data_IF_386743215155
#
_entry.id   IF_386743215155
#
_cell.length_a   1.000
_cell.length_b   1.000
_cell.length_c   1.000
_cell.angle_alpha   90.00
_cell.angle_beta   90.00
_cell.angle_gamma   90.00
#
_symmetry.space_group_name_H-M   'P 1'
#
loop_
_entity.id
_entity.type
_entity.pdbx_description
1 polymer ?
#
# COMPACT_ATOMS: atom_id res chain seq x y z
N UNK A 1 -24.12 20.61 14.09
CA UNK A 1 -23.56 21.29 14.95
C UNK A 1 -22.69 20.71 16.31
N UNK A 2 -23.29 19.42 16.96
CA UNK A 2 -23.26 19.24 18.09
C UNK A 2 -21.65 18.37 18.01
N UNK A 3 -21.66 17.54 17.11
CA UNK A 3 -20.15 16.75 16.36
C UNK A 3 -18.84 18.10 16.12
N UNK A 4 -19.57 19.59 15.47
CA UNK A 4 -18.31 20.18 15.63
C UNK A 4 -17.48 19.91 14.39
N UNK A 5 -17.95 18.94 13.56
CA UNK A 5 -17.70 18.87 11.91
C UNK A 5 -18.40 18.01 11.05
N UNK A 6 -18.21 18.46 9.35
CA UNK A 6 -19.25 17.29 8.98
C UNK A 6 -18.65 16.90 7.80
N UNK A 7 -18.55 15.41 8.02
CA UNK A 7 -18.11 14.18 6.78
C UNK A 7 -18.42 14.55 5.30
N UNK A 8 -17.14 14.75 4.82
CA UNK A 8 -17.90 15.10 3.09
C UNK A 8 -17.56 16.42 2.67
N UNK A 9 -17.41 17.43 3.74
CA UNK A 9 -17.93 18.96 3.21
C UNK A 9 -16.79 18.93 2.39
N UNK A 10 -15.47 18.63 2.61
CA UNK A 10 -14.28 18.97 1.53
C UNK A 10 -14.18 18.96 0.70
N UNK A 11 -16.01 17.78 -0.33
CA UNK A 11 -16.07 17.85 -1.57
C UNK A 11 -16.56 19.29 -2.03
N UNK A 12 -16.54 20.24 -1.52
CA UNK A 12 -17.51 21.90 -1.38
C UNK A 12 -16.61 22.84 -0.77
N UNK A 13 -15.49 22.28 -0.78
CA UNK A 13 -14.22 23.25 -0.52
C UNK A 13 -14.19 24.33 -1.18
N UNK A 14 -14.23 24.50 -2.42
CA UNK A 14 -13.94 25.10 -3.54
C UNK A 14 -15.37 26.68 -3.26
N UNK A 15 -16.04 26.51 -2.24
CA UNK A 15 -17.50 27.71 -1.75
C UNK A 15 -16.53 28.42 -0.43
N UNK A 16 -15.63 27.75 0.17
CA UNK A 16 -15.58 28.27 1.06
C UNK A 16 -14.00 29.08 1.51
N UNK A 17 -13.16 28.47 0.20
CA UNK A 17 -12.07 29.70 -0.23
C UNK A 17 -11.91 30.28 -1.96
N UNK A 18 -13.12 30.44 -2.10
CA UNK A 18 -13.52 31.60 -3.08
C UNK A 18 -13.02 31.04 -4.49
N UNK A 19 -11.99 29.90 -5.08
CA UNK A 19 -11.53 29.17 -6.09
C UNK A 19 -12.77 29.18 -7.34
N UNK A 20 -12.82 29.08 -8.32
CA UNK A 20 -13.08 29.25 -9.50
C UNK A 20 -13.48 27.79 -9.84
N UNK A 21 -14.42 27.64 -10.41
CA UNK A 21 -14.83 25.86 -10.87
C UNK A 21 -14.04 25.64 -11.81
N UNK A 22 -13.66 24.31 -11.49
CA UNK A 22 -12.57 23.27 -12.22
C UNK A 22 -11.02 23.59 -12.04
N UNK A 23 -10.64 24.67 -11.29
CA UNK A 23 -9.44 24.35 -10.04
C UNK A 23 -9.07 23.92 -9.10
N UNK A 24 -7.80 23.42 -9.42
CA UNK A 24 -7.44 22.36 -8.24
C UNK A 24 -7.55 22.54 -6.66
N UNK A 25 -8.11 22.00 -5.76
CA UNK A 25 -7.69 22.25 -4.62
C UNK A 25 -6.43 22.33 -3.94
N UNK A 26 -5.49 23.17 -3.00
CA UNK A 26 -4.50 23.34 -2.05
C UNK A 26 -4.38 21.59 -1.87
N UNK A 27 -2.77 21.63 -1.65
CA UNK A 27 -2.24 20.22 -1.25
C UNK A 27 -1.42 20.70 -0.77
N UNK A 28 -1.04 19.79 0.27
CA UNK A 28 0.15 19.48 0.83
C UNK A 28 1.73 20.69 0.66
N UNK A 29 2.20 20.07 -0.61
CA UNK A 29 2.69 20.74 -1.87
C UNK A 29 2.74 22.02 -1.93
N UNK A 30 1.40 22.76 -1.71
CA UNK A 30 1.08 24.41 -1.95
C UNK A 30 1.88 24.97 -0.15
N UNK A 31 2.02 24.07 0.38
CA UNK A 31 2.50 24.84 1.73
C UNK A 31 3.93 24.81 1.99
N UNK A 32 5.07 24.22 0.98
CA UNK A 32 6.54 24.00 1.39
C UNK A 32 6.85 25.53 0.17
N UNK A 33 8.17 25.38 0.73
CA UNK A 33 8.83 26.66 0.28
C UNK A 33 8.91 26.36 -1.31
N UNK A 34 9.35 27.45 -2.31
CA UNK A 34 9.12 27.16 -4.06
C UNK A 34 10.03 26.23 -4.33
N UNK A 35 11.36 25.94 -3.61
CA UNK A 35 12.54 25.60 -3.87
C UNK A 35 12.76 24.07 -3.22
N UNK A 36 11.29 23.86 -2.45
CA UNK A 36 11.54 22.58 -1.65
C UNK A 36 12.19 21.07 -2.54
N UNK A 37 12.84 20.03 -2.43
CA UNK A 37 12.95 18.88 -2.86
C UNK A 37 12.01 17.85 -2.79
N UNK A 38 11.40 16.98 -3.21
CA UNK A 38 10.95 15.80 -2.89
C UNK A 38 11.66 14.63 -3.23
N UNK A 39 11.63 13.67 -2.32
CA UNK A 39 12.25 12.54 -2.46
C UNK A 39 11.20 11.28 -2.67
N UNK A 40 11.08 10.78 -3.74
CA UNK A 40 10.10 9.53 -4.01
C UNK A 40 10.97 8.45 -3.82
N UNK A 41 10.25 7.58 -2.36
CA UNK A 41 10.52 6.28 -2.28
C UNK A 41 9.64 5.44 -3.31
N UNK A 42 10.12 3.57 -3.85
CA UNK A 42 9.58 3.31 -4.69
C UNK A 42 9.19 4.00 -5.95
N UNK A 43 9.90 4.75 -6.56
CA UNK A 43 9.54 5.81 -7.68
C UNK A 43 8.98 5.00 -8.50
N UNK A 44 9.09 3.62 -8.74
CA UNK A 44 8.39 2.47 -10.07
C UNK A 44 6.83 2.40 -9.92
N UNK A 45 6.73 2.55 -8.52
CA UNK A 45 5.40 2.41 -8.42
C UNK A 45 4.75 3.05 -7.43
N UNK A 46 5.04 4.74 -7.06
CA UNK A 46 4.86 5.57 -6.72
C UNK A 46 4.23 6.94 -8.12
N UNK A 47 5.18 6.93 -8.85
CA UNK A 47 4.75 7.87 -10.06
C UNK A 47 3.71 7.19 -11.06
N UNK A 48 3.67 5.86 -11.31
CA UNK A 48 2.36 5.36 -12.10
C UNK A 48 0.81 6.14 -11.00
N UNK A 49 0.87 5.42 -9.96
CA UNK A 49 -0.36 5.91 -9.42
C UNK A 49 -0.21 7.36 -8.63
N UNK A 50 0.69 7.79 -8.39
CA UNK A 50 0.19 9.58 -8.79
C UNK A 50 -0.28 9.58 -10.24
N UNK A 51 0.27 9.04 -11.14
CA UNK A 51 -0.50 9.68 -12.63
C UNK A 51 -1.79 8.90 -12.85
N UNK A 52 -2.16 7.64 -11.98
CA UNK A 52 -3.30 7.19 -12.34
C UNK A 52 -4.83 7.96 -11.27
N UNK A 53 -4.60 9.09 -10.14
CA UNK A 53 -5.23 9.03 -9.12
C UNK A 53 -6.60 10.05 -9.49
N UNK A 54 -6.08 11.16 -10.34
CA UNK A 54 -6.62 11.99 -11.47
C UNK A 54 -8.15 10.88 -11.76
N UNK A 55 -7.05 10.26 -12.56
CA UNK A 55 -8.36 9.55 -13.32
C UNK A 55 -9.61 8.78 -12.79
N UNK A 56 -8.75 8.24 -11.95
CA UNK A 56 -9.63 7.20 -11.09
C UNK A 56 -10.92 7.65 -9.74
N UNK A 57 -10.00 8.90 -9.69
CA UNK A 57 -10.95 9.73 -9.00
C UNK A 57 -12.49 10.27 -9.06
N UNK A 58 -11.93 11.16 -10.75
CA UNK A 58 -12.72 11.27 -11.74
C UNK A 58 -13.73 10.85 -11.97
N UNK A 59 -13.37 9.24 -12.58
CA UNK A 59 -14.42 8.43 -13.08
C UNK A 59 -15.34 7.87 -11.93
N UNK A 60 -15.30 7.73 -10.71
CA UNK A 60 -16.06 7.36 -9.61
C UNK A 60 -16.81 8.63 -9.16
N UNK A 61 -16.42 10.09 -9.24
CA UNK A 61 -17.08 11.14 -9.40
C UNK A 61 -18.19 11.76 -10.18
N UNK A 62 -17.89 11.24 -11.29
CA UNK A 62 -19.08 11.49 -12.27
C UNK A 62 -19.93 10.29 -12.54
N UNK A 63 -20.00 9.47 -12.06
CA UNK A 63 -21.15 8.66 -11.53
C UNK A 63 -21.83 9.07 -10.26
N UNK A 64 -21.50 9.22 -8.96
CA UNK A 64 -21.82 10.39 -8.17
C UNK A 64 -22.75 11.46 -8.30
N UNK A 65 -21.74 11.67 -9.18
CA UNK A 65 -22.88 13.29 -9.69
C UNK A 65 -23.42 12.82 -11.05
N UNK A 66 -23.79 12.04 -11.68
CA UNK A 66 -25.13 11.75 -12.37
C UNK A 66 -25.83 11.13 -11.89
N UNK A 67 -25.38 9.97 -10.96
CA UNK A 67 -26.59 9.45 -10.16
C UNK A 67 -27.40 10.34 -8.81
N UNK A 68 -26.60 11.88 -8.47
CA UNK A 68 -27.46 12.77 -8.14
C UNK A 68 -26.89 12.60 -6.42
N UNK A 69 -25.87 11.30 -5.88
CA UNK A 69 -24.85 11.22 -4.59
C UNK A 69 -24.34 12.65 -4.22
N UNK A 70 -23.89 13.48 -5.19
CA UNK A 70 -22.81 14.08 -4.53
C UNK A 70 -23.40 15.67 -6.30
N UNK A 71 -23.38 17.01 -5.57
CA UNK A 71 -23.48 17.74 -6.20
C UNK A 71 -22.12 18.11 -7.14
N UNK A 72 -22.29 18.47 -8.38
CA UNK A 72 -21.10 19.00 -9.46
C UNK A 72 -20.04 19.73 -8.55
N UNK A 73 -20.02 20.35 -7.86
CA UNK A 73 -18.95 20.81 -7.57
C UNK A 73 -18.01 20.05 -6.24
N UNK A 74 -18.42 18.83 -6.16
CA UNK A 74 -17.43 17.98 -5.92
C UNK A 74 -16.48 17.17 -6.67
N UNK A 75 -16.79 17.61 -7.96
CA UNK A 75 -15.77 17.25 -9.03
C UNK A 75 -14.45 18.08 -9.01
N UNK A 76 -14.71 19.37 -7.65
CA UNK A 76 -13.24 20.35 -7.84
C UNK A 76 -12.67 19.80 -6.75
N UNK A 77 -12.98 18.88 -5.92
CA UNK A 77 -11.77 18.45 -4.82
C UNK A 77 -11.31 17.05 -5.52
N UNK A 78 -10.82 17.34 -6.10
CA UNK A 78 -10.11 16.61 -6.79
C UNK A 78 -8.43 16.35 -6.64
N UNK A 79 -7.32 15.10 -7.07
CA UNK A 79 -6.29 15.31 -6.98
C UNK A 79 -5.43 15.98 -7.98
N UNK A 80 -4.06 16.27 -7.99
CA UNK A 80 -3.49 16.75 -8.87
C UNK A 80 -3.40 15.75 -10.36
N UNK A 81 -3.52 16.55 -10.99
CA UNK A 81 -3.18 16.07 -12.57
C UNK A 81 -1.69 15.62 -12.65
N UNK A 82 -1.04 14.69 -13.22
CA UNK A 82 0.44 14.49 -13.44
C UNK A 82 0.71 15.54 -13.89
N UNK A 83 0.61 16.24 -14.14
CA UNK A 83 0.99 17.51 -15.13
C UNK A 83 1.30 18.79 -14.18
N UNK A 84 0.07 19.29 -13.18
CA UNK A 84 0.07 19.70 -11.88
C UNK A 84 1.48 19.42 -11.28
N UNK A 85 1.24 18.08 -10.76
CA UNK A 85 2.16 17.65 -9.97
C UNK A 85 3.49 17.75 -10.52
N UNK A 86 4.04 17.46 -11.47
CA UNK A 86 5.50 17.83 -12.28
C UNK A 86 6.04 19.33 -12.58
N UNK A 87 4.33 20.13 -12.42
CA UNK A 87 4.94 21.84 -12.45
C UNK A 87 5.62 21.93 -11.16
N UNK A 88 5.12 21.52 -10.28
CA UNK A 88 5.17 21.47 -8.83
C UNK A 88 6.52 21.12 -8.32
N UNK A 89 6.89 19.59 -9.09
CA UNK A 89 7.79 18.94 -8.16
C UNK A 89 9.26 19.28 -9.05
N UNK A 90 9.99 20.31 -8.59
CA UNK A 90 11.29 20.96 -9.67
C UNK A 90 12.41 20.30 -9.51
N UNK A 91 12.45 19.95 -8.33
CA UNK A 91 13.83 18.78 -7.83
C UNK A 91 13.36 17.65 -6.81
N UNK A 92 13.39 16.86 -7.85
CA UNK A 92 13.41 15.16 -7.60
C UNK A 92 14.29 14.02 -7.33
N UNK A 93 14.42 13.63 -6.42
CA UNK A 93 15.36 12.51 -6.33
C UNK A 93 13.96 11.13 -6.44
N UNK A 94 14.44 10.31 -7.36
CA UNK A 94 13.80 8.85 -7.39
C UNK A 94 14.78 8.22 -6.51
N UNK A 95 14.19 7.32 -5.97
CA UNK A 95 14.89 5.85 -5.21
C UNK A 95 13.93 5.14 -5.31
N UNK A 96 14.46 4.02 -6.03
CA UNK A 96 14.28 2.28 -6.30
C UNK A 96 15.06 1.86 -6.64
N UNK A 97 14.99 0.07 -6.97
CA UNK A 97 15.61 -0.58 -6.25
C UNK A 97 15.47 -1.64 -8.18
N UNK A 98 13.90 -1.51 -8.69
CA UNK A 98 14.09 -1.21 -10.28
C UNK A 98 13.10 0.18 -10.48
N UNK A 99 14.37 0.99 -11.09
CA UNK A 99 13.52 2.43 -11.88
C UNK A 99 12.99 1.83 -12.94
N UNK A 100 12.08 2.47 -13.48
CA UNK A 100 10.96 2.71 -14.80
C UNK A 100 11.48 3.42 -15.58
N UNK A 101 11.12 3.21 -16.85
CA UNK A 101 11.77 4.21 -18.24
C UNK A 101 11.12 5.70 -17.72
N UNK A 102 10.45 6.31 -16.90
CA UNK A 102 10.30 7.36 -16.85
C UNK A 102 10.80 8.15 -16.11
N UNK A 103 12.07 7.13 -14.55
CA UNK A 103 12.97 7.97 -14.12
C UNK A 103 14.09 8.08 -14.69
N UNK A 104 14.20 7.31 -15.44
CA UNK A 104 15.63 7.38 -16.37
C UNK A 104 15.70 8.70 -17.54
N UNK A 105 14.76 8.32 -17.58
CA UNK A 105 14.59 9.84 -18.76
C UNK A 105 14.55 10.88 -18.24
N UNK A 106 13.63 11.02 -16.87
CA UNK A 106 13.19 12.66 -16.27
C UNK A 106 14.86 12.86 -15.15
N UNK A 107 15.92 11.46 -15.24
CA UNK A 107 17.43 11.81 -14.24
C UNK A 107 18.53 11.93 -15.98
N UNK A 108 17.59 12.36 -17.45
CA UNK A 108 18.99 12.05 -18.15
C UNK A 108 19.85 10.99 -17.97
N UNK A 109 19.70 9.88 -17.55
CA UNK A 109 20.06 8.14 -17.40
C UNK A 109 21.27 8.94 -16.38
N UNK A 110 20.91 10.25 -15.59
CA UNK A 110 21.90 9.59 -14.45
C UNK A 110 21.90 9.03 -13.29
N UNK A 111 22.04 8.13 -12.40
CA UNK A 111 21.80 7.41 -11.57
C UNK A 111 22.84 6.53 -10.58
N UNK A 112 22.79 6.49 -9.24
CA UNK A 112 23.61 6.27 -8.39
C UNK A 112 23.74 5.06 -7.87
N UNK A 113 24.01 4.37 -7.93
CA UNK A 113 23.88 3.33 -7.39
C UNK A 113 24.47 3.19 -5.66
N UNK A 114 23.58 2.09 -5.09
CA UNK A 114 24.11 2.32 -3.53
C UNK A 114 23.81 0.13 -3.43
N UNK A 115 25.03 -0.25 -3.59
CA UNK A 115 25.04 -1.48 -3.11
C UNK A 115 25.80 -1.36 -2.08
N UNK A 116 25.08 -2.05 -0.87
CA UNK A 116 25.39 -1.89 0.29
C UNK A 116 24.61 -3.29 1.06
N UNK A 117 25.08 -4.23 1.21
CA UNK A 117 24.97 -5.57 2.27
C UNK A 117 25.84 -5.65 3.27
N UNK A 118 25.36 -4.43 4.57
CA UNK A 118 26.04 -4.59 5.72
C UNK A 118 26.23 -5.97 6.63
N UNK A 119 25.22 -6.38 6.62
CA UNK A 119 24.73 -7.55 7.13
C UNK A 119 25.21 -8.86 7.36
N UNK A 120 25.81 -8.70 5.89
CA UNK A 120 26.70 -10.32 5.59
C UNK A 120 25.79 -11.46 5.92
N UNK A 121 24.12 -11.26 5.69
CA UNK A 121 23.08 -12.33 5.48
C UNK A 121 22.58 -12.57 3.80
N UNK A 122 23.09 -13.59 3.69
CA UNK A 122 22.47 -14.46 2.78
C UNK A 122 20.89 -14.45 1.90
N UNK A 123 20.66 -14.10 0.98
CA UNK A 123 19.27 -13.56 0.33
C UNK A 123 18.97 -15.20 0.68
N UNK A 124 17.43 -15.49 1.30
CA UNK A 124 16.91 -16.93 1.81
C UNK A 124 16.46 -17.58 0.46
N UNK A 125 17.33 -19.11 0.43
CA UNK A 125 17.14 -20.22 -0.92
C UNK A 125 14.94 -20.10 -0.88
N UNK A 126 14.95 -19.43 -2.26
CA UNK A 126 14.01 -19.43 -3.32
C UNK A 126 13.98 -21.09 -4.03
N UNK A 127 12.39 -21.59 -3.70
CA UNK A 127 11.82 -22.80 -4.57
C UNK A 127 10.83 -22.54 -4.71
N UNK A 128 10.41 -22.81 -6.34
CA UNK A 128 9.26 -22.47 -6.81
C UNK A 128 8.39 -23.93 -7.08
N UNK A 129 7.59 -24.26 -6.37
CA UNK A 129 6.62 -25.46 -6.29
C UNK A 129 5.16 -25.45 -7.59
N UNK A 130 4.93 -26.63 -8.49
CA UNK A 130 3.74 -26.36 -8.88
C UNK A 130 2.00 -25.99 -7.93
N UNK A 131 1.27 -25.30 -8.67
CA UNK A 131 0.34 -25.00 -7.65
C UNK A 131 -0.79 -26.42 -7.39
N UNK A 132 -0.73 -27.02 -7.78
CA UNK A 132 -1.12 -28.53 -7.75
C UNK A 132 -0.99 -28.92 -6.58
N UNK A 133 -2.34 -29.21 -5.86
CA UNK A 133 -1.98 -29.90 -4.22
C UNK A 133 -1.23 -28.96 -3.37
N UNK A 134 -0.85 -27.57 -3.74
CA UNK A 134 -0.26 -26.62 -2.59
C UNK A 134 -0.90 -26.60 -1.80
N UNK A 135 -2.12 -26.49 -1.05
CA UNK A 135 -2.44 -27.13 0.57
C UNK A 135 -2.39 -28.13 1.12
N UNK A 136 -1.62 -29.66 0.59
CA UNK A 136 -1.13 -30.46 1.08
C UNK A 136 0.66 -30.42 1.06
N UNK A 137 0.80 -29.60 0.01
CA UNK A 137 2.47 -29.61 0.51
C UNK A 137 3.13 -28.44 1.47
N UNK A 138 1.87 -27.80 1.62
CA UNK A 138 2.21 -26.45 2.66
C UNK A 138 1.88 -27.30 3.87
N UNK A 139 0.90 -27.74 3.91
CA UNK A 139 0.68 -28.39 5.50
C UNK A 139 2.29 -29.36 5.50
N UNK A 140 2.47 -30.35 4.74
CA UNK A 140 3.53 -30.64 5.06
C UNK A 140 4.39 -30.16 5.31
N UNK A 141 5.24 -29.02 4.45
CA UNK A 141 6.37 -27.69 5.25
C UNK A 141 5.78 -27.48 6.68
N UNK A 142 4.79 -26.85 7.01
CA UNK A 142 4.16 -26.31 7.85
C UNK A 142 5.00 -27.65 9.22
N UNK A 143 4.60 -28.60 8.90
CA UNK A 143 4.76 -29.70 9.89
C UNK A 143 6.02 -30.14 10.14
N UNK A 144 6.92 -30.10 8.95
CA UNK A 144 8.31 -30.20 8.90
C UNK A 144 9.20 -28.85 9.93
N UNK A 145 8.53 -27.74 9.81
CA UNK A 145 8.52 -26.64 10.73
C UNK A 145 8.60 -26.85 11.66
N UNK A 146 7.28 -27.00 11.80
CA UNK A 146 6.58 -27.24 13.32
C UNK A 146 7.90 -28.24 14.57
N UNK A 147 8.12 -28.92 13.61
CA UNK A 147 9.37 -30.52 14.34
C UNK A 147 10.47 -29.31 14.77
N UNK A 148 10.99 -29.07 13.79
CA UNK A 148 11.93 -28.25 14.05
C UNK A 148 12.19 -26.83 15.14
N UNK A 149 10.90 -26.54 15.26
CA UNK A 149 10.73 -25.54 16.57
C UNK A 149 10.77 -23.96 15.82
N UNK A 150 10.61 -23.87 14.49
CA UNK A 150 10.69 -22.84 13.27
C UNK A 150 9.17 -22.86 13.38
N UNK A 151 9.03 -21.16 12.80
CA UNK A 151 7.50 -20.17 12.44
C UNK A 151 7.66 -20.24 11.31
N UNK A 152 6.40 -20.32 10.56
CA UNK A 152 5.95 -20.31 8.98
C UNK A 152 5.13 -18.81 9.21
N UNK A 153 5.50 -17.66 7.97
CA UNK A 153 4.74 -17.02 7.75
C UNK A 153 4.02 -17.10 6.19
N UNK A 154 3.24 -17.17 5.96
CA UNK A 154 2.13 -17.35 5.00
C UNK A 154 1.10 -16.74 4.10
N UNK A 155 1.77 -15.98 3.28
CA UNK A 155 0.96 -14.74 2.27
C UNK A 155 0.13 -15.40 0.80
N UNK A 156 -1.07 -14.79 1.19
CA UNK A 156 -1.91 -15.23 0.23
C UNK A 156 -2.52 -13.78 -0.50
N UNK A 157 -2.87 -14.46 -2.01
CA UNK A 157 -3.40 -12.85 -2.71
C UNK A 157 -4.69 -12.13 -2.34
N UNK A 158 -5.86 -12.90 -1.48
CA UNK A 158 -6.52 -12.38 -1.14
C UNK A 158 -6.85 -12.10 0.15
N UNK A 159 -7.18 -11.28 1.11
CA UNK A 159 -8.00 -11.14 2.46
C UNK A 159 -9.03 -12.91 2.78
N UNK A 160 -10.21 -12.79 1.84
CA UNK A 160 -10.58 -14.25 2.08
C UNK A 160 -9.73 -15.27 1.69
N UNK A 161 -8.84 -15.79 0.94
CA UNK A 161 -7.87 -16.83 1.53
C UNK A 161 -7.31 -17.12 2.54
N UNK A 162 -6.91 -15.84 3.04
CA UNK A 162 -6.01 -16.04 4.37
C UNK A 162 -7.20 -16.08 5.71
N UNK A 163 -8.50 -16.23 5.30
CA UNK A 163 -9.57 -16.58 6.19
C UNK A 163 -9.34 -17.77 5.87
N UNK A 164 -9.95 -18.41 5.17
CA UNK A 164 -10.32 -19.92 4.48
C UNK A 164 -9.14 -20.65 4.85
N UNK A 165 -8.10 -19.92 4.78
CA UNK A 165 -6.74 -21.16 4.84
C UNK A 165 -6.21 -21.10 6.76
N UNK A 166 -6.62 -20.41 6.93
CA UNK A 166 -6.76 -19.91 8.65
C UNK A 166 -7.97 -20.67 9.45
N UNK A 167 -9.14 -21.08 8.98
CA UNK A 167 -10.16 -22.17 9.48
C UNK A 167 -9.88 -23.71 9.09
N UNK A 168 -9.19 -23.23 8.06
CA UNK A 168 -8.56 -25.07 7.69
C UNK A 168 -7.99 -25.27 8.29
N UNK A 169 -6.65 -24.59 8.71
CA UNK A 169 -5.33 -24.90 9.61
C UNK A 169 -5.85 -25.24 10.63
N UNK A 170 -6.50 -24.34 11.26
CA UNK A 170 -7.26 -24.80 12.63
C UNK A 170 -8.05 -25.35 12.90
N UNK A 171 -8.26 -26.18 11.73
CA UNK A 171 -9.59 -27.31 11.80
C UNK A 171 -8.78 -28.81 11.66
N UNK A 172 -7.39 -28.38 11.52
CA UNK A 172 -6.00 -29.35 11.20
C UNK A 172 -5.30 -29.45 12.49
N UNK A 173 -5.70 -28.85 13.61
CA UNK A 173 -5.16 -28.75 14.43
C UNK A 173 -3.54 -28.20 14.58
N UNK A 174 -3.90 -27.13 13.68
CA UNK A 174 -2.43 -26.26 13.37
C UNK A 174 -2.56 -24.91 14.24
N UNK A 175 -1.20 -24.62 15.51
CA UNK A 175 -1.85 -23.30 16.25
C UNK A 175 -1.00 -22.45 14.83
N UNK A 176 -2.38 -21.57 14.50
CA UNK A 176 -2.19 -20.79 13.50
C UNK A 176 -3.08 -19.39 14.15
N UNK A 177 -2.73 -17.99 13.19
CA UNK A 177 -3.48 -16.65 13.42
C UNK A 177 -3.50 -16.19 11.79
N UNK A 178 -4.63 -14.96 11.68
CA UNK A 178 -3.85 -14.37 11.01
C UNK A 178 -3.92 -12.57 10.97
N UNK A 179 -3.33 -12.28 10.04
CA UNK A 179 -3.60 -10.41 10.17
C UNK A 179 -4.22 -10.02 8.75
N UNK A 180 -4.92 -8.85 9.20
CA UNK A 180 -5.61 -8.60 7.86
C UNK A 180 -5.11 -6.95 8.26
N UNK A 181 -5.99 -5.80 7.47
CA UNK A 181 -5.74 -4.35 7.54
C UNK A 181 -6.32 -4.12 8.31
N UNK A 182 -6.85 -4.55 8.87
CA UNK A 182 -8.58 -3.71 9.61
C UNK A 182 -7.89 -3.96 11.23
N UNK A 183 -6.98 -5.05 11.65
CA UNK A 183 -6.51 -5.41 13.31
C UNK A 183 -6.14 -4.03 13.37
N UNK A 184 -6.05 -3.83 14.92
CA UNK A 184 -5.36 -2.37 15.57
C UNK A 184 -4.12 -2.44 15.28
N UNK A 185 -3.35 -1.58 15.89
CA UNK A 185 -1.90 -1.04 15.61
C UNK A 185 -0.94 -2.14 16.67
N UNK A 186 -1.83 -1.86 18.25
CA UNK A 186 -1.30 -3.06 19.22
C UNK A 186 -1.72 -4.30 19.48
N UNK A 187 -2.82 -4.75 18.33
CA UNK A 187 -3.25 -5.74 18.49
C UNK A 187 -2.22 -7.25 17.19
N UNK A 188 -1.79 -5.83 16.19
CA UNK A 188 -0.92 -6.63 15.46
C UNK A 188 0.40 -7.04 16.24
N UNK A 189 1.06 -5.80 16.88
CA UNK A 189 2.33 -6.10 17.92
C UNK A 189 2.46 -7.49 18.62
N UNK A 190 0.90 -7.44 19.02
CA UNK A 190 0.53 -8.71 20.26
C UNK A 190 0.86 -9.76 19.33
N UNK A 191 0.28 -9.65 18.32
CA UNK A 191 0.04 -11.26 17.06
C UNK A 191 1.54 -11.73 17.10
N UNK A 192 2.46 -10.50 16.74
CA UNK A 192 3.47 -10.62 16.29
C UNK A 192 4.75 -11.39 17.07
N UNK A 193 4.23 -11.16 18.37
CA UNK A 193 4.95 -11.16 19.77
C UNK A 193 4.78 -13.11 20.31
N UNK A 194 3.54 -13.03 19.97
CA UNK A 194 2.95 -14.32 20.24
C UNK A 194 3.08 -15.44 19.41
N UNK A 195 3.75 -14.74 17.76
CA UNK A 195 4.24 -15.92 17.01
C UNK A 195 5.80 -16.07 17.60
N UNK A 196 6.51 -14.97 17.83
CA UNK A 196 8.02 -14.69 18.34
C UNK A 196 8.05 -16.04 19.65
N UNK A 197 6.93 -16.10 20.54
CA UNK A 197 6.98 -16.41 21.74
C UNK A 197 6.33 -17.94 21.49
N UNK A 198 6.11 -18.54 20.31
CA UNK A 198 5.65 -19.92 19.97
C UNK A 198 4.09 -19.89 20.24
N UNK A 199 3.18 -18.86 20.68
CA UNK A 199 1.84 -19.85 20.91
C UNK A 199 1.16 -20.09 20.14
N UNK A 200 1.54 -19.33 18.26
CA UNK A 200 1.32 -19.49 17.37
C UNK A 200 2.62 -20.24 16.35
N UNK A 201 2.26 -21.37 15.39
CA UNK A 201 3.64 -21.86 14.93
C UNK A 201 3.30 -20.90 13.43
N UNK A 202 2.13 -20.94 12.87
CA UNK A 202 2.15 -20.35 11.27
C UNK A 202 1.09 -19.01 11.96
N UNK A 203 1.23 -18.00 10.95
CA UNK A 203 0.79 -16.51 10.67
C UNK A 203 0.81 -16.60 9.39
N UNK A 204 -0.61 -16.45 9.29
CA UNK A 204 -1.03 -15.74 8.17
C UNK A 204 -1.70 -14.52 7.48
N UNK A 205 -1.65 -14.25 5.82
CA UNK A 205 -1.66 -12.82 6.11
C UNK A 205 -1.69 -12.49 4.65
N UNK A 206 -2.45 -11.19 3.89
CA UNK A 206 -2.49 -10.83 3.15
C UNK A 206 -1.96 -9.56 3.09
N UNK A 207 -0.87 -9.47 2.51
CA UNK A 207 0.40 -8.33 2.60
C UNK A 207 0.98 -8.17 3.62
N UNK A 208 1.25 -9.23 4.38
CA UNK A 208 1.91 -9.39 5.95
C UNK A 208 3.16 -8.52 5.88
N UNK A 209 4.13 -8.06 4.87
CA UNK A 209 5.47 -7.89 4.60
C UNK A 209 5.36 -6.13 4.30
N UNK A 210 4.35 -5.81 3.82
CA UNK A 210 4.21 -4.20 3.51
C UNK A 210 4.23 -3.49 4.80
#
# INVERSE_FOLDING_TARGET
RELGHCSGIENYSRYFDGRKAGSRPYCLLDFFPEDFLIVIDESHVSVPQIRAMYGGDRARKINLVEYGFRLPAAMDNRPLKFEEFAEMAKQVIYVSATPADYELIQSEGIVVEQVIRPTGLLDPIIEVRPSHNQIDDLMEEIQIRIEKNERTLVTTLTKRMAEELTEFLLNNDVKCNYIHSDVDTLERVKIMSDLREGIYDVLIGFNLLR
#
